data_IF_953163443155
#
_entry.id   IF_953163443155
#
_cell.length_a   1.000
_cell.length_b   1.000
_cell.length_c   1.000
_cell.angle_alpha   90.00
_cell.angle_beta   90.00
_cell.angle_gamma   90.00
#
_symmetry.space_group_name_H-M   'P 1'
#
loop_
_entity.id
_entity.type
_entity.pdbx_description
1 polymer ?
#
# COMPACT_ATOMS: atom_id res chain seq x y z
N UNK A 1 -10.89 21.34 11.24
CA UNK A 1 -9.92 22.01 10.93
C UNK A 1 -9.04 22.13 11.94
N UNK A 2 -7.45 21.50 11.53
CA UNK A 2 -6.60 21.65 12.71
C UNK A 2 -5.90 23.35 13.01
N UNK A 3 -6.30 23.97 13.83
CA UNK A 3 -6.17 25.44 14.27
C UNK A 3 -4.63 25.25 14.14
N UNK A 4 -3.62 26.60 13.37
CA UNK A 4 -2.31 26.58 13.60
C UNK A 4 -2.23 27.51 14.88
N UNK A 5 -1.22 26.49 15.22
CA UNK A 5 -0.57 27.40 16.36
C UNK A 5 0.68 28.76 15.88
N UNK A 6 0.32 29.68 16.64
CA UNK A 6 1.10 31.13 16.22
C UNK A 6 2.08 31.45 17.50
N UNK A 7 3.61 31.26 17.21
CA UNK A 7 4.96 31.82 18.33
C UNK A 7 4.93 33.22 18.06
N UNK A 8 4.78 34.08 19.02
CA UNK A 8 5.49 35.75 19.22
C UNK A 8 6.87 35.60 18.62
N UNK A 9 7.69 36.17 18.02
CA UNK A 9 8.41 36.46 18.07
C UNK A 9 8.92 38.29 17.51
N UNK A 10 9.54 38.84 17.86
CA UNK A 10 8.80 40.56 18.19
C UNK A 10 7.97 40.71 18.27
N UNK A 11 7.36 41.22 17.12
CA UNK A 11 5.73 42.14 17.42
C UNK A 11 4.70 41.13 16.30
N UNK A 12 5.70 40.12 15.87
CA UNK A 12 4.98 39.08 14.99
C UNK A 12 4.60 37.98 15.33
N UNK A 13 3.41 37.62 14.76
CA UNK A 13 3.03 36.19 14.84
C UNK A 13 3.39 35.41 13.53
N UNK A 14 4.30 33.98 14.23
CA UNK A 14 4.83 33.33 12.86
C UNK A 14 4.18 32.01 13.30
N UNK A 15 3.56 31.22 12.10
CA UNK A 15 2.63 30.28 12.09
C UNK A 15 4.15 28.85 12.46
N UNK A 16 3.76 27.87 13.35
CA UNK A 16 4.73 27.12 14.21
C UNK A 16 4.77 25.71 13.34
N UNK A 17 5.23 25.77 12.22
CA UNK A 17 5.33 24.52 11.35
C UNK A 17 6.10 23.13 11.67
N UNK A 18 7.27 23.21 13.04
CA UNK A 18 7.66 22.35 13.67
C UNK A 18 7.43 22.51 15.03
N UNK A 19 7.39 21.77 16.32
CA UNK A 19 7.65 21.77 17.51
C UNK A 19 8.92 20.64 17.65
N UNK A 20 9.81 21.03 18.94
CA UNK A 20 10.62 19.56 19.48
C UNK A 20 10.19 19.55 20.94
N UNK A 21 10.71 18.50 21.55
CA UNK A 21 10.75 18.45 23.04
C UNK A 21 11.35 17.67 23.23
N UNK A 22 12.95 18.25 24.26
CA UNK A 22 14.00 17.46 25.01
C UNK A 22 13.33 16.57 26.11
N UNK A 23 13.62 15.16 25.01
CA UNK A 23 13.43 13.88 26.50
C UNK A 23 14.74 13.22 26.37
N UNK A 24 15.44 12.94 27.87
CA UNK A 24 16.33 12.31 27.62
C UNK A 24 17.71 12.96 27.18
N UNK A 25 17.84 14.15 26.83
CA UNK A 25 18.85 15.13 26.11
C UNK A 25 18.67 14.73 25.34
N UNK A 26 17.96 14.08 24.46
CA UNK A 26 17.46 14.38 22.36
C UNK A 26 16.78 14.92 22.51
N UNK A 27 16.36 16.05 21.60
CA UNK A 27 15.00 16.72 20.87
C UNK A 27 14.30 15.63 19.82
N UNK A 28 12.75 15.53 20.35
CA UNK A 28 12.12 15.18 19.54
C UNK A 28 10.79 15.89 19.05
N UNK A 29 10.56 15.56 17.83
CA UNK A 29 9.54 16.43 16.83
C UNK A 29 8.32 16.31 17.84
N UNK A 30 7.60 17.00 17.84
CA UNK A 30 6.09 16.91 18.38
C UNK A 30 5.49 16.74 17.09
N UNK A 31 4.52 15.67 17.34
CA UNK A 31 3.42 15.28 16.07
C UNK A 31 2.39 16.21 16.25
N UNK A 32 1.54 16.25 17.61
CA UNK A 32 0.46 16.76 18.07
C UNK A 32 0.96 17.50 19.59
N UNK A 33 -0.35 18.30 19.07
CA UNK A 33 -0.04 19.04 21.06
C UNK A 33 -2.06 19.52 20.78
N UNK A 34 -1.71 19.64 22.11
CA UNK A 34 -3.71 19.73 22.59
C UNK A 34 -3.72 20.73 23.14
N UNK A 35 -4.61 21.34 23.74
CA UNK A 35 -4.97 22.48 24.77
C UNK A 35 -6.20 21.81 25.57
N UNK A 36 -6.34 22.22 27.02
CA UNK A 36 -7.24 22.05 27.45
C UNK A 36 -8.35 23.50 26.90
N UNK A 37 -9.47 23.64 26.90
CA UNK A 37 -10.71 24.20 26.44
C UNK A 37 -12.03 23.40 27.56
N UNK A 38 -12.39 24.04 28.34
CA UNK A 38 -13.72 23.29 29.11
C UNK A 38 -13.80 21.84 29.17
N UNK A 39 -12.73 21.62 30.13
CA UNK A 39 -12.35 19.88 30.57
C UNK A 39 -12.46 19.27 29.06
N UNK A 40 -11.95 19.78 28.05
CA UNK A 40 -11.81 18.51 27.02
C UNK A 40 -10.51 19.27 26.54
N UNK A 41 -9.66 17.80 25.66
CA UNK A 41 -8.13 18.01 25.06
C UNK A 41 -8.72 18.78 23.95
N UNK A 42 -8.13 19.56 23.29
CA UNK A 42 -8.61 20.24 21.77
C UNK A 42 -6.96 20.35 21.05
N UNK A 43 -7.27 19.27 20.17
CA UNK A 43 -5.85 19.66 19.03
C UNK A 43 -5.28 20.96 18.88
N UNK A 44 -4.69 21.43 18.72
CA UNK A 44 -3.83 22.66 18.53
C UNK A 44 -2.47 22.65 17.54
N UNK A 45 -2.08 21.76 17.24
CA UNK A 45 -0.93 21.74 15.91
C UNK A 45 -1.03 20.21 16.12
N UNK A 46 -0.42 19.98 14.56
CA UNK A 46 -0.49 18.58 13.91
C UNK A 46 0.94 18.71 13.41
N UNK A 47 1.93 17.82 13.30
CA UNK A 47 3.24 17.93 12.61
C UNK A 47 2.23 17.93 10.83
N UNK A 48 2.80 18.86 9.95
CA UNK A 48 2.27 18.80 8.59
C UNK A 48 3.17 17.77 8.20
N UNK A 49 2.74 16.70 6.79
CA UNK A 49 3.48 15.77 6.15
C UNK A 49 5.04 16.36 5.38
N UNK A 50 6.17 15.58 5.90
CA UNK A 50 7.09 16.51 4.73
C UNK A 50 8.15 15.35 3.95
N UNK A 51 8.66 15.50 3.24
CA UNK A 51 9.45 14.50 2.48
C UNK A 51 10.90 14.58 3.06
N UNK A 52 11.33 13.85 3.78
CA UNK A 52 12.29 13.23 4.74
C UNK A 52 13.67 13.11 3.35
N UNK A 53 13.90 12.33 2.47
CA UNK A 53 14.77 12.78 1.99
C UNK A 53 14.52 11.33 1.11
N UNK A 54 16.20 10.62 1.12
CA UNK A 54 16.17 9.23 0.22
C UNK A 54 16.68 8.63 1.23
N UNK A 55 16.01 7.36 1.58
CA UNK A 55 17.11 6.22 2.18
C UNK A 55 18.08 4.90 1.35
N UNK A 56 18.68 4.13 1.67
CA UNK A 56 19.57 3.03 0.71
C UNK A 56 18.97 2.87 0.33
N UNK A 57 19.23 2.90 -1.14
CA UNK A 57 18.44 2.33 -2.37
C UNK A 57 18.26 0.25 -2.43
N UNK A 58 17.47 0.18 -3.31
CA UNK A 58 16.89 -1.24 -3.25
C UNK A 58 18.44 -2.04 -3.39
N UNK A 59 18.55 -3.21 -3.25
CA UNK A 59 19.73 -4.21 -3.70
C UNK A 59 19.65 -4.36 -5.33
N UNK A 60 18.49 -3.89 -6.02
CA UNK A 60 18.03 -4.28 -7.03
C UNK A 60 17.02 -3.37 -7.47
N UNK A 61 17.47 -2.53 -8.98
CA UNK A 61 16.29 -1.78 -9.94
C UNK A 61 15.46 -2.75 -10.05
N UNK A 62 13.99 -2.05 -9.79
CA UNK A 62 12.77 -2.86 -10.09
C UNK A 62 11.74 -2.46 -10.01
N UNK A 63 10.43 -2.84 -10.19
CA UNK A 63 9.13 -2.11 -9.81
C UNK A 63 8.21 -3.62 -9.89
N UNK A 64 6.77 -3.11 -9.76
CA UNK A 64 5.61 -4.02 -9.57
C UNK A 64 6.08 -5.69 -8.38
N UNK A 65 6.70 -4.85 -7.46
CA UNK A 65 7.34 -5.44 -5.89
C UNK A 65 5.54 -5.04 -5.31
N UNK A 66 5.82 -6.24 -4.50
CA UNK A 66 4.91 -6.03 -3.40
C UNK A 66 5.94 -5.39 -1.79
N UNK A 67 4.86 -4.78 -1.14
CA UNK A 67 5.06 -4.53 -0.05
C UNK A 67 4.14 -5.00 1.59
N UNK A 68 5.10 -4.95 2.62
CA UNK A 68 4.09 -5.47 3.94
C UNK A 68 5.31 -4.98 5.07
N UNK A 69 4.74 -4.66 5.84
CA UNK A 69 4.97 -4.29 7.56
C UNK A 69 5.49 -5.92 8.31
N UNK A 70 6.71 -5.84 8.84
CA UNK A 70 6.08 -6.46 10.11
C UNK A 70 7.16 -6.49 11.35
N UNK A 71 6.79 -6.07 12.51
CA UNK A 71 7.51 -5.56 13.89
C UNK A 71 8.46 -4.07 13.83
N UNK A 72 9.22 -3.96 13.24
CA UNK A 72 10.12 -2.82 13.28
C UNK A 72 10.80 -2.68 11.77
N UNK A 73 10.09 -3.52 10.59
CA UNK A 73 10.97 -3.56 9.05
C UNK A 73 9.16 -2.96 8.04
N UNK A 74 9.69 -2.65 7.17
CA UNK A 74 8.84 -2.51 6.04
C UNK A 74 9.78 -3.60 5.12
N UNK A 75 9.13 -4.52 4.62
CA UNK A 75 9.82 -5.21 3.55
C UNK A 75 9.12 -4.74 2.19
N UNK A 76 10.19 -5.08 1.08
CA UNK A 76 9.80 -4.59 -0.29
C UNK A 76 10.44 -5.90 -0.85
N UNK A 77 9.27 -6.98 -1.66
CA UNK A 77 9.61 -8.31 -1.86
C UNK A 77 9.57 -8.37 -3.41
N UNK A 78 10.00 -9.22 -4.23
CA UNK A 78 9.97 -9.53 -5.45
C UNK A 78 9.80 -8.23 -7.08
N UNK A 79 8.63 -8.67 -7.60
CA UNK A 79 8.66 -7.77 -8.79
C UNK A 79 9.42 -8.01 -9.87
N UNK A 80 9.55 -7.18 -11.03
CA UNK A 80 10.37 -7.22 -12.29
C UNK A 80 11.70 -6.20 -12.30
N UNK A 81 12.46 -6.72 -12.84
CA UNK A 81 13.77 -5.91 -13.05
C UNK A 81 14.01 -6.25 -14.48
N UNK A 82 14.34 -4.74 -15.63
CA UNK A 82 14.73 -4.66 -16.76
C UNK A 82 15.97 -5.61 -16.89
N UNK A 83 15.24 -6.40 -18.66
CA UNK A 83 16.51 -6.96 -19.03
C UNK A 83 16.64 -6.65 -20.42
N UNK A 84 17.31 -6.05 -20.92
CA UNK A 84 17.51 -5.90 -22.55
C UNK A 84 17.56 -6.97 -23.26
N UNK A 85 17.72 -8.06 -23.58
CA UNK A 85 17.61 -9.14 -24.10
C UNK A 85 16.46 -9.85 -23.88
N UNK A 86 15.56 -9.94 -23.14
CA UNK A 86 14.43 -10.92 -23.23
C UNK A 86 13.50 -10.24 -22.17
N UNK A 87 13.18 -8.86 -22.06
CA UNK A 87 11.85 -8.12 -21.73
C UNK A 87 12.41 -8.02 -20.12
N UNK A 88 11.61 -8.41 -19.31
CA UNK A 88 11.83 -8.30 -17.69
C UNK A 88 12.11 -9.90 -17.07
N UNK A 89 13.31 -9.48 -16.26
CA UNK A 89 13.71 -10.34 -15.25
C UNK A 89 12.49 -10.75 -14.12
N UNK A 90 12.15 -11.48 -13.68
CA UNK A 90 11.53 -11.61 -12.33
C UNK A 90 12.13 -12.17 -11.45
N UNK A 91 11.97 -10.92 -10.16
CA UNK A 91 13.12 -11.47 -8.85
C UNK A 91 11.90 -12.07 -7.42
N UNK A 92 13.24 -12.50 -6.84
CA UNK A 92 13.19 -13.12 -5.64
C UNK A 92 13.94 -12.58 -4.44
N UNK A 93 14.07 -11.16 -4.82
CA UNK A 93 14.75 -10.54 -3.94
C UNK A 93 13.43 -9.59 -2.78
N UNK A 94 14.20 -9.74 -1.38
CA UNK A 94 13.87 -9.02 -0.30
C UNK A 94 14.62 -7.83 -0.04
N UNK A 95 13.99 -6.66 0.14
CA UNK A 95 14.51 -5.36 1.09
C UNK A 95 14.00 -5.56 2.24
N UNK A 96 14.61 -5.37 3.42
CA UNK A 96 14.13 -4.54 4.69
C UNK A 96 14.54 -3.36 4.91
N UNK A 97 13.53 -2.02 5.36
CA UNK A 97 13.90 -1.29 5.98
C UNK A 97 13.97 -0.85 7.43
N UNK A 98 14.62 -0.69 8.71
CA UNK A 98 14.17 -0.57 9.99
C UNK A 98 13.63 0.67 10.18
N UNK A 99 13.24 0.61 11.31
CA UNK A 99 12.60 2.35 12.04
C UNK A 99 13.91 3.66 11.94
N UNK A 100 15.20 2.98 12.07
CA UNK A 100 15.98 3.83 11.64
C UNK A 100 16.54 4.06 9.87
N UNK A 101 15.57 3.35 9.31
CA UNK A 101 16.23 3.32 7.62
C UNK A 101 16.86 2.72 7.58
N UNK A 102 17.76 1.72 8.10
CA UNK A 102 19.31 0.70 7.58
C UNK A 102 18.42 0.33 7.35
N UNK A 103 18.51 -0.42 5.95
CA UNK A 103 18.67 -1.67 4.92
C UNK A 103 19.47 -2.48 5.71
N UNK A 104 18.39 -3.95 5.25
CA UNK A 104 19.03 -5.77 5.34
C UNK A 104 18.57 -5.84 4.06
N UNK A 105 18.84 -7.28 3.65
CA UNK A 105 18.35 -8.45 2.60
C UNK A 105 17.96 -9.38 3.28
N UNK A 106 17.13 -9.96 3.55
CA UNK A 106 16.79 -10.83 4.28
C UNK A 106 16.69 -12.53 3.36
N UNK A 107 16.90 -13.49 3.37
CA UNK A 107 16.42 -14.71 2.90
C UNK A 107 15.67 -14.20 1.79
N UNK A 108 16.20 -14.41 0.66
CA UNK A 108 14.92 -14.20 -0.47
C UNK A 108 13.58 -14.54 -0.57
N UNK A 109 12.48 -14.53 -1.06
CA UNK A 109 11.20 -15.30 -1.41
C UNK A 109 11.73 -16.58 -1.83
N UNK A 110 10.51 -17.61 -1.34
CA UNK A 110 10.82 -19.56 -2.24
C UNK A 110 10.87 -19.48 -3.68
N UNK A 111 10.66 -18.23 -3.96
CA UNK A 111 10.59 -18.16 -5.24
C UNK A 111 9.91 -16.99 -6.05
N UNK A 112 11.45 -16.60 -7.35
CA UNK A 112 10.91 -15.29 -8.39
C UNK A 112 9.13 -15.40 -8.33
N UNK A 113 8.70 -14.10 -8.23
CA UNK A 113 7.37 -13.53 -8.55
C UNK A 113 7.36 -12.18 -8.68
N UNK A 114 6.39 -11.83 -9.37
CA UNK A 114 5.55 -10.66 -10.02
C UNK A 114 4.09 -10.89 -9.85
N UNK A 115 3.21 -9.42 -10.00
CA UNK A 115 2.44 -9.92 -9.62
C UNK A 115 1.34 -10.79 -8.52
N UNK A 116 2.02 -11.10 -7.12
CA UNK A 116 1.52 -11.37 -6.14
C UNK A 116 1.05 -10.25 -5.47
N UNK A 117 0.37 -10.67 -4.30
CA UNK A 117 -0.23 -9.97 -3.37
C UNK A 117 0.97 -10.11 -1.89
N UNK A 118 0.46 -8.76 -0.94
CA UNK A 118 1.38 -8.45 0.06
C UNK A 118 0.19 -7.99 1.27
N UNK A 119 -0.08 -8.62 2.36
CA UNK A 119 -0.56 -8.86 3.79
C UNK A 119 -0.14 -8.69 4.73
N UNK A 120 0.11 -7.94 5.82
CA UNK A 120 0.13 -8.07 7.47
C UNK A 120 -0.40 -8.66 7.96
N UNK A 121 -0.35 -9.37 8.99
CA UNK A 121 -1.34 -9.83 10.26
C UNK A 121 -0.66 -10.54 11.55
N UNK A 122 -0.80 -9.86 12.69
CA UNK A 122 -0.21 -10.63 13.75
C UNK A 122 1.27 -9.97 13.29
N UNK A 123 2.21 -11.36 13.82
CA UNK A 123 3.42 -10.76 13.42
C UNK A 123 3.90 -11.53 12.62
N UNK A 124 3.69 -11.22 11.23
CA UNK A 124 4.30 -11.56 9.79
C UNK A 124 3.52 -10.88 8.92
N UNK A 125 4.57 -10.67 7.70
CA UNK A 125 4.41 -9.97 7.09
C UNK A 125 4.42 -11.28 5.00
N UNK A 126 3.28 -11.42 4.86
CA UNK A 126 2.74 -12.32 4.05
C UNK A 126 2.50 -12.12 2.50
N UNK A 127 3.69 -12.47 1.69
CA UNK A 127 3.76 -12.77 0.10
C UNK A 127 3.23 -13.98 -0.59
N UNK A 128 2.28 -13.71 -1.27
CA UNK A 128 1.26 -14.81 -1.54
C UNK A 128 1.01 -14.37 -2.87
N UNK A 129 1.33 -16.01 -3.73
CA UNK A 129 1.16 -16.21 -5.43
C UNK A 129 2.03 -15.61 -6.17
N UNK A 130 1.52 -15.11 -7.26
CA UNK A 130 2.53 -14.36 -8.37
C UNK A 130 2.61 -15.03 -9.35
N UNK A 131 3.55 -14.87 -10.41
CA UNK A 131 4.05 -15.63 -11.41
C UNK A 131 5.23 -15.34 -11.59
N UNK A 132 5.90 -16.57 -11.89
CA UNK A 132 7.47 -16.66 -12.05
C UNK A 132 8.01 -16.51 -13.57
N UNK A 133 7.47 -16.01 -14.27
CA UNK A 133 7.47 -15.53 -15.39
C UNK A 133 6.82 -14.08 -15.71
N UNK A 134 7.22 -13.49 -16.67
CA UNK A 134 6.79 -12.22 -17.31
C UNK A 134 6.29 -11.95 -18.11
N UNK A 135 5.60 -11.48 -19.76
CA UNK A 135 5.89 -11.27 -20.88
C UNK A 135 4.86 -10.37 -21.65
N UNK A 136 4.71 -10.41 -22.83
CA UNK A 136 4.06 -9.32 -23.25
C UNK A 136 2.51 -9.68 -23.73
N UNK A 137 2.40 -11.38 -23.49
CA UNK A 137 1.14 -11.58 -23.27
C UNK A 137 0.80 -12.13 -21.44
N UNK A 138 1.35 -11.47 -20.59
CA UNK A 138 0.57 -11.64 -19.42
C UNK A 138 1.52 -12.41 -18.71
N UNK A 139 1.04 -12.73 -17.24
CA UNK A 139 1.91 -13.77 -16.19
C UNK A 139 1.70 -15.33 -16.24
N UNK A 140 2.92 -15.74 -16.75
CA UNK A 140 3.41 -17.03 -16.97
C UNK A 140 3.60 -17.74 -15.43
N UNK A 141 3.55 -19.59 -15.45
CA UNK A 141 4.13 -20.29 -14.42
C UNK A 141 4.05 -19.59 -13.08
N UNK A 142 2.68 -19.83 -12.87
CA UNK A 142 1.65 -19.20 -11.76
C UNK A 142 2.26 -19.70 -10.68
N UNK A 143 2.29 -19.09 -9.40
CA UNK A 143 2.72 -19.29 -8.49
C UNK A 143 1.90 -19.76 -7.06
N UNK A 144 1.92 -20.81 -6.50
CA UNK A 144 1.05 -21.43 -5.36
C UNK A 144 1.61 -21.07 -3.72
N UNK A 145 2.93 -20.60 -3.81
CA UNK A 145 3.78 -20.46 -1.85
C UNK A 145 3.18 -19.36 -1.70
N UNK A 146 2.90 -18.98 -0.30
CA UNK A 146 2.97 -18.04 0.30
C UNK A 146 4.32 -18.16 1.30
N UNK A 147 5.07 -17.11 1.38
CA UNK A 147 6.09 -16.90 2.43
C UNK A 147 5.73 -16.03 3.05
N UNK A 148 6.23 -16.09 4.43
CA UNK A 148 5.54 -15.87 5.58
C UNK A 148 7.19 -14.67 6.52
N UNK A 149 7.23 -13.56 6.86
CA UNK A 149 8.38 -13.41 7.73
C UNK A 149 8.05 -12.95 8.46
N UNK A 150 8.77 -12.65 9.27
CA UNK A 150 8.21 -12.59 10.83
C UNK A 150 9.21 -11.26 11.54
N UNK A 151 9.25 -11.28 12.52
CA UNK A 151 9.87 -9.67 13.40
C UNK A 151 11.26 -9.98 13.15
N UNK A 152 12.11 -11.00 13.14
CA UNK A 152 13.30 -11.47 12.97
C UNK A 152 13.68 -11.47 11.67
N UNK A 153 13.06 -11.22 10.61
CA UNK A 153 13.00 -11.77 9.15
C UNK A 153 13.77 -12.56 8.90
N UNK A 154 12.94 -13.72 10.18
CA UNK A 154 12.84 -15.10 9.36
C UNK A 154 11.86 -15.71 8.47
N UNK A 155 12.14 -15.55 7.35
CA UNK A 155 11.05 -16.54 6.26
C UNK A 155 10.40 -18.18 6.70
N UNK A 156 9.30 -18.28 6.69
CA UNK A 156 8.71 -19.41 6.88
C UNK A 156 7.77 -19.66 5.45
N UNK A 157 7.69 -20.83 5.44
CA UNK A 157 6.07 -20.99 4.20
C UNK A 157 5.12 -21.30 5.46
N UNK A 158 4.06 -20.43 4.76
CA UNK A 158 2.26 -20.66 4.93
C UNK A 158 1.76 -21.98 4.45
N UNK A 159 0.73 -21.98 4.06
CA UNK A 159 -0.27 -22.67 3.58
C UNK A 159 -0.29 -22.13 2.09
N UNK A 160 -0.19 -23.11 1.15
CA UNK A 160 0.30 -22.72 -0.31
C UNK A 160 -1.20 -22.77 -0.50
N UNK A 161 -1.54 -21.59 -1.54
CA UNK A 161 -2.84 -21.42 -2.15
C UNK A 161 -2.90 -22.05 -4.12
N UNK A 162 -4.09 -22.03 -4.22
CA UNK A 162 -4.03 -21.70 -5.98
C UNK A 162 -3.21 -21.33 -6.90
N UNK A 163 -2.27 -21.56 -7.42
CA UNK A 163 -1.68 -21.15 -8.37
C UNK A 163 -2.32 -19.56 -8.87
N UNK A 164 -1.73 -18.90 -8.85
CA UNK A 164 -2.38 -17.03 -9.01
C UNK A 164 -2.06 -15.98 -8.99
N UNK A 165 -2.10 -15.24 -9.89
CA UNK A 165 -1.34 -14.23 -9.90
C UNK A 165 -2.43 -12.64 -10.07
N UNK A 166 -1.96 -11.66 -10.13
CA UNK A 166 -2.65 -10.74 -9.71
C UNK A 166 -3.95 -10.03 -8.76
N UNK A 167 -2.88 -11.14 -7.57
CA UNK A 167 -4.14 -11.36 -6.28
C UNK A 167 -4.24 -9.80 -5.78
N UNK A 168 -5.55 -9.28 -4.99
CA UNK A 168 -5.78 -8.08 -4.01
C UNK A 168 -4.87 -8.59 -2.74
N UNK A 169 -4.13 -7.75 -1.98
CA UNK A 169 -4.33 -8.20 -0.10
C UNK A 169 -4.75 -6.85 0.31
N UNK A 170 -5.51 -7.15 1.89
CA UNK A 170 -5.76 -6.63 2.73
C UNK A 170 -5.89 -6.98 4.18
N UNK A 171 -5.69 -6.20 5.28
CA UNK A 171 -6.21 -7.17 6.13
C UNK A 171 -7.46 -6.48 7.14
N UNK A 172 -8.09 -7.21 8.13
CA UNK A 172 -9.07 -7.23 8.92
C UNK A 172 -9.30 -7.72 10.36
N UNK A 173 -9.34 -6.78 11.13
CA UNK A 173 -8.82 -7.88 12.93
C UNK A 173 -7.77 -8.52 12.79
N UNK A 174 -7.86 -10.01 12.62
CA UNK A 174 -6.74 -11.05 12.80
C UNK A 174 -6.84 -11.54 11.62
N UNK A 175 -7.03 -11.08 10.57
CA UNK A 175 -6.47 -11.84 8.82
C UNK A 175 -6.08 -11.14 7.94
N UNK A 176 -5.12 -11.39 7.47
CA UNK A 176 -4.46 -11.11 5.99
C UNK A 176 -5.37 -11.93 4.82
N UNK A 177 -6.27 -11.10 4.41
CA UNK A 177 -7.00 -11.66 3.48
C UNK A 177 -6.57 -11.64 1.87
N UNK A 178 -6.29 -12.46 1.07
CA UNK A 178 -5.75 -12.84 -0.81
C UNK A 178 -6.98 -13.00 -1.23
N UNK A 179 -7.91 -12.16 -2.41
CA UNK A 179 -8.91 -12.04 -3.03
C UNK A 179 -8.84 -11.93 -4.53
N UNK A 180 -9.26 -13.07 -5.38
CA UNK A 180 -9.31 -13.06 -7.02
C UNK A 180 -8.07 -13.37 -7.42
N UNK A 181 -7.85 -12.85 -8.71
CA UNK A 181 -6.45 -13.19 -9.22
C UNK A 181 -7.03 -13.90 -10.69
N UNK A 182 -5.93 -14.31 -11.74
CA UNK A 182 -6.14 -15.46 -12.29
C UNK A 182 -5.40 -16.25 -12.42
N UNK A 183 -5.77 -17.30 -12.82
CA UNK A 183 -5.29 -18.80 -12.90
C UNK A 183 -4.33 -19.42 -14.04
N UNK A 184 -4.45 -18.59 -15.10
CA UNK A 184 -3.92 -18.88 -16.44
C UNK A 184 -2.94 -17.82 -16.88
N UNK A 185 -3.03 -16.69 -16.04
CA UNK A 185 -2.47 -15.37 -16.34
C UNK A 185 -2.64 -14.39 -17.00
N UNK A 186 -3.71 -14.58 -17.74
CA UNK A 186 -4.76 -13.52 -19.19
C UNK A 186 -6.15 -13.64 -17.74
N UNK A 187 -6.30 -11.81 -18.17
CA UNK A 187 -7.38 -11.65 -17.22
C UNK A 187 -8.94 -11.91 -18.06
N UNK A 188 -8.89 -12.91 -18.37
CA UNK A 188 -10.18 -12.75 -19.33
C UNK A 188 -11.48 -13.28 -18.06
N UNK A 189 -12.68 -13.19 -18.90
CA UNK A 189 -14.00 -13.89 -18.03
C UNK A 189 -14.22 -15.14 -17.13
N UNK A 190 -13.21 -15.96 -18.06
CA UNK A 190 -13.34 -17.68 -17.91
C UNK A 190 -11.53 -17.60 -17.12
N UNK A 191 -10.93 -17.19 -17.06
CA UNK A 191 -9.80 -17.25 -16.57
C UNK A 191 -9.41 -16.45 -15.15
N UNK A 192 -10.12 -16.05 -14.67
CA UNK A 192 -10.46 -15.13 -13.28
C UNK A 192 -10.86 -15.97 -12.24
N UNK A 193 -10.43 -15.72 -10.93
CA UNK A 193 -11.07 -16.40 -10.38
C UNK A 193 -12.15 -15.29 -8.83
N UNK A 194 -12.77 -16.02 -7.96
CA UNK A 194 -13.06 -15.13 -6.48
C UNK A 194 -12.85 -15.91 -5.42
N UNK A 195 -11.61 -16.44 -5.32
CA UNK A 195 -11.47 -16.74 -3.83
C UNK A 195 -11.21 -15.88 -2.84
N UNK A 196 -11.64 -16.17 -2.09
CA UNK A 196 -10.87 -15.46 -0.90
C UNK A 196 -9.77 -16.11 0.14
N UNK A 197 -9.20 -16.03 0.25
CA UNK A 197 -8.35 -16.88 1.06
C UNK A 197 -7.54 -15.94 2.68
N UNK A 198 -7.54 -16.70 3.60
CA UNK A 198 -7.52 -15.90 4.69
C UNK A 198 -6.13 -16.50 5.85
N UNK A 199 -5.51 -15.52 6.40
CA UNK A 199 -4.66 -16.19 7.55
C UNK A 199 -4.77 -15.46 8.77
N UNK A 200 -4.82 -15.96 10.23
CA UNK A 200 -4.78 -15.69 11.08
C UNK A 200 -3.47 -15.53 11.70
N UNK A 201 -3.40 -14.45 12.67
CA UNK A 201 -1.93 -14.58 13.32
C UNK A 201 -1.23 -15.44 13.64
N UNK A 202 -1.68 -16.82 13.56
CA UNK A 202 -0.64 -18.10 13.83
C UNK A 202 -0.74 -18.63 12.66
N UNK A 203 -0.88 -18.12 11.26
CA UNK A 203 -0.39 -18.46 9.64
C UNK A 203 -1.50 -19.83 9.71
N UNK A 204 -2.66 -19.87 10.54
CA UNK A 204 -3.44 -20.83 10.21
C UNK A 204 -4.63 -20.38 9.23
N UNK A 205 -4.57 -21.22 7.79
CA UNK A 205 -4.96 -21.10 6.98
C UNK A 205 -6.96 -21.09 6.50
N UNK A 206 -7.74 -20.28 6.29
CA UNK A 206 -8.95 -20.72 5.74
C UNK A 206 -9.26 -20.16 5.14
N UNK A 207 -10.99 -20.13 4.23
CA UNK A 207 -11.65 -19.55 3.11
C UNK A 207 -12.48 -18.84 3.89
N UNK A 208 -12.47 -17.64 3.08
CA UNK A 208 -13.38 -16.93 3.46
C UNK A 208 -14.87 -16.38 2.04
N UNK A 209 -15.83 -15.82 2.61
CA UNK A 209 -16.72 -16.51 1.03
C UNK A 209 -16.48 -15.04 0.14
N UNK A 210 -16.37 -15.77 -1.11
CA UNK A 210 -15.89 -15.86 -2.63
C UNK A 210 -16.06 -14.30 -2.63
N UNK A 211 -15.85 -13.65 -3.64
CA UNK A 211 -16.21 -12.22 -4.20
C UNK A 211 -16.94 -12.43 -5.36
N UNK A 212 -18.10 -10.91 -4.86
CA UNK A 212 -19.59 -11.22 -5.56
C UNK A 212 -19.14 -11.29 -7.06
N UNK A 213 -18.35 -10.86 -7.93
CA UNK A 213 -18.09 -11.15 -9.28
C UNK A 213 -16.38 -11.84 -9.03
N UNK A 214 -16.00 -12.55 -9.93
CA UNK A 214 -14.27 -13.54 -10.83
C UNK A 214 -13.73 -12.54 -10.92
N UNK A 215 -12.69 -11.75 -10.57
CA UNK A 215 -11.77 -10.65 -10.95
C UNK A 215 -10.35 -10.87 -10.84
N UNK A 216 -9.63 -10.16 -11.03
CA UNK A 216 -8.10 -10.20 -10.84
C UNK A 216 -7.84 -8.68 -10.80
N UNK A 217 -6.75 -8.30 -10.38
CA UNK A 217 -6.12 -7.02 -10.26
C UNK A 217 -6.70 -6.08 -9.13
N UNK A 218 -7.60 -6.44 -8.36
CA UNK A 218 -8.42 -5.70 -7.19
C UNK A 218 -7.47 -5.49 -6.35
N UNK A 219 -7.67 -4.17 -5.93
CA UNK A 219 -7.02 -3.26 -4.86
C UNK A 219 -7.93 -3.35 -3.40
N UNK A 220 -7.19 -3.84 -2.43
CA UNK A 220 -7.06 -4.11 -1.30
C UNK A 220 -6.89 -2.48 0.15
N UNK A 221 -7.66 -2.42 0.39
CA UNK A 221 -7.41 -1.14 1.30
C UNK A 221 -8.41 -1.58 2.78
N UNK A 222 -8.27 -1.39 3.62
CA UNK A 222 -9.23 -1.29 5.18
C UNK A 222 -9.59 -0.45 5.48
N UNK A 223 -10.80 -0.26 6.22
CA UNK A 223 -11.53 0.73 6.64
C UNK A 223 -11.92 -0.01 8.30
N UNK A 224 -11.10 0.91 9.41
CA UNK A 224 -11.32 -0.05 10.34
C UNK A 224 -11.81 -1.34 10.78
N UNK A 225 -13.37 -1.72 10.74
CA UNK A 225 -13.83 -3.07 10.27
C UNK A 225 -13.91 -3.36 9.51
N UNK A 226 -13.72 -2.99 8.35
CA UNK A 226 -13.75 -4.07 6.94
C UNK A 226 -12.42 -3.91 5.84
N UNK A 227 -11.71 -5.22 5.49
CA UNK A 227 -11.14 -5.29 4.47
C UNK A 227 -12.11 -5.35 3.07
N UNK A 228 -11.59 -4.12 2.00
CA UNK A 228 -12.27 -3.96 1.21
C UNK A 228 -11.40 -4.53 -0.22
N UNK A 229 -12.10 -5.20 -1.20
CA UNK A 229 -11.58 -5.54 -2.35
C UNK A 229 -12.21 -4.57 -3.30
N UNK A 230 -11.59 -3.46 -3.82
CA UNK A 230 -12.32 -2.93 -5.28
C UNK A 230 -11.77 -3.19 -6.16
N UNK A 231 -13.13 -2.94 -7.60
CA UNK A 231 -12.37 -2.69 -9.07
C UNK A 231 -12.06 -3.68 -9.82
N UNK A 232 -11.06 -3.86 -10.34
CA UNK A 232 -10.35 -5.27 -11.20
C UNK A 232 -11.01 -5.44 -12.82
N UNK A 233 -10.62 -6.43 -12.62
CA UNK A 233 -10.86 -6.62 -14.62
C UNK A 233 -10.92 -8.12 -14.59
N UNK A 234 -12.45 -8.71 -15.61
CA UNK A 234 -12.77 -10.21 -15.56
C UNK A 234 -13.11 -9.81 -17.32
N UNK A 235 -12.32 -9.37 -18.45
CA UNK A 235 -12.16 -9.42 -19.47
C UNK A 235 -12.82 -8.03 -19.42
N UNK A 236 -13.31 -6.73 -18.94
CA UNK A 236 -13.55 -5.28 -18.84
C UNK A 236 -13.46 -5.07 -17.37
N UNK A 237 -12.92 -4.34 -17.32
CA UNK A 237 -12.52 -3.12 -15.80
C UNK A 237 -14.21 -3.20 -15.05
N UNK A 238 -13.89 -3.68 -13.85
CA UNK A 238 -14.83 -3.57 -12.69
C UNK A 238 -15.57 -2.33 -11.87
N UNK A 239 -16.03 -2.21 -11.51
CA UNK A 239 -16.71 -1.04 -9.85
C UNK A 239 -17.03 -1.95 -9.24
N UNK A 240 -17.45 -3.22 -9.19
CA UNK A 240 -17.50 -4.02 -8.02
C UNK A 240 -16.88 -3.62 -6.47
N UNK A 241 -17.03 -3.19 -5.69
CA UNK A 241 -16.64 -3.64 -4.02
C UNK A 241 -17.09 -4.53 -3.13
N UNK A 242 -16.35 -5.45 -2.90
CA UNK A 242 -16.48 -6.46 -1.80
C UNK A 242 -16.02 -6.44 -0.59
N UNK A 243 -16.73 -6.38 0.66
CA UNK A 243 -16.04 -5.85 1.88
C UNK A 243 -16.11 -7.16 2.56
N UNK A 244 -15.01 -7.30 3.65
CA UNK A 244 -15.03 -7.97 4.80
C UNK A 244 -14.45 -7.76 6.08
N UNK A 245 -15.60 -8.26 6.98
CA UNK A 245 -15.46 -8.08 8.59
C UNK A 245 -14.66 -8.95 9.47
N UNK A 246 -14.01 -8.94 10.20
CA UNK A 246 -13.38 -9.69 11.38
C UNK A 246 -13.86 -11.24 11.37
N UNK A 247 -15.32 -11.25 10.80
CA UNK A 247 -15.90 -12.54 11.54
C UNK A 247 -15.42 -13.13 9.92
N UNK A 248 -14.96 -12.57 8.96
CA UNK A 248 -14.99 -13.17 7.87
C UNK A 248 -16.71 -13.04 6.70
N UNK A 249 -17.49 -12.23 6.92
CA UNK A 249 -18.62 -12.15 6.55
C UNK A 249 -18.79 -11.03 5.19
N UNK A 250 -19.10 -11.75 4.18
CA UNK A 250 -18.90 -10.67 3.03
C UNK A 250 -19.98 -9.97 3.45
N UNK A 251 -20.14 -8.46 2.53
CA UNK A 251 -20.75 -7.20 2.45
C UNK A 251 -20.41 -6.66 0.85
N UNK A 252 -21.80 -6.77 0.11
CA UNK A 252 -21.30 -5.83 -1.24
C UNK A 252 -21.56 -4.26 -0.48
N UNK A 253 -20.12 -3.67 -0.77
CA UNK A 253 -20.96 -2.02 -0.89
C UNK A 253 -21.09 -1.50 -2.11
N UNK A 254 -21.59 0.07 -2.36
CA UNK A 254 -21.90 0.64 -3.10
C UNK A 254 -20.25 0.77 -4.16
N UNK A 255 -20.79 0.53 -5.21
CA UNK A 255 -19.58 0.76 -6.21
C UNK A 255 -18.55 1.66 -6.38
N UNK A 256 -17.55 1.76 -7.26
CA UNK A 256 -17.09 2.72 -7.72
C UNK A 256 -17.86 3.16 -8.70
N UNK A 257 -17.61 4.53 -8.89
CA UNK A 257 -18.00 5.70 -9.50
C UNK A 257 -17.96 5.59 -10.75
N UNK A 258 -16.36 5.05 -11.17
CA UNK A 258 -15.80 4.63 -12.10
C UNK A 258 -15.03 3.53 -12.34
N UNK A 259 -14.82 2.87 -13.37
CA UNK A 259 -13.63 1.97 -13.45
C UNK A 259 -12.53 2.46 -13.44
N UNK A 260 -11.26 1.85 -12.27
CA UNK A 260 -10.18 2.31 -11.88
C UNK A 260 -9.09 1.67 -11.96
N UNK A 261 -8.33 1.88 -13.82
CA UNK A 261 -7.17 1.31 -14.23
C UNK A 261 -6.04 1.67 -13.06
N UNK A 262 -5.32 0.12 -13.14
CA UNK A 262 -3.91 0.74 -12.34
C UNK A 262 -3.85 1.17 -10.95
N UNK A 263 -5.02 1.10 -10.16
CA UNK A 263 -5.45 2.19 -9.11
C UNK A 263 -4.64 1.74 -7.56
N UNK A 264 -4.40 2.77 -7.38
CA UNK A 264 -3.78 2.72 -5.95
C UNK A 264 -5.02 2.88 -4.75
N UNK A 265 -4.83 2.31 -3.54
CA UNK A 265 -5.29 2.36 -2.37
C UNK A 265 -4.84 2.40 -1.16
N UNK A 266 -5.31 3.18 0.06
CA UNK A 266 -4.76 3.53 1.02
C UNK A 266 -6.30 3.86 2.25
N UNK A 267 -5.76 3.42 3.46
CA UNK A 267 -6.40 3.84 4.63
C UNK A 267 -5.57 4.89 5.57
N UNK A 268 -7.05 6.03 5.66
CA UNK A 268 -6.59 6.79 6.52
C UNK A 268 -7.66 7.41 7.80
N UNK A 269 -7.41 7.76 8.54
CA UNK A 269 -8.14 7.22 9.64
C UNK A 269 -9.37 6.20 9.67
N UNK A 270 -10.29 6.82 9.61
CA UNK A 270 -11.47 5.62 9.61
C UNK A 270 -11.64 4.97 7.84
N UNK A 271 -11.52 5.66 6.83
CA UNK A 271 -11.34 5.78 5.88
C UNK A 271 -10.69 4.73 4.57
N UNK A 272 -11.21 3.86 4.23
CA UNK A 272 -10.23 3.54 2.79
C UNK A 272 -10.93 4.05 0.95
N UNK A 273 -9.43 4.47 0.73
CA UNK A 273 -9.75 5.67 -0.63
C UNK A 273 -9.40 4.80 -1.75
N UNK A 274 -9.90 4.69 -2.15
CA UNK A 274 -9.66 4.27 -3.96
C UNK A 274 -9.40 5.15 -4.86
N UNK A 275 -8.03 5.23 -5.23
CA UNK A 275 -8.06 5.89 -6.74
C UNK A 275 -7.72 5.20 -7.76
N UNK A 276 -7.50 6.19 -9.16
CA UNK A 276 -6.86 5.63 -10.29
C UNK A 276 -6.66 6.56 -11.42
N UNK A 277 -7.14 5.68 -12.55
CA UNK A 277 -7.31 7.12 -13.74
C UNK A 277 -8.25 8.17 -13.62
N UNK A 278 -8.86 9.05 -12.74
CA UNK A 278 -9.19 10.25 -12.24
C UNK A 278 -8.93 10.50 -11.14
N UNK A 279 -9.22 12.20 -11.10
CA UNK A 279 -8.37 12.72 -10.45
C UNK A 279 -9.44 12.64 -8.80
N UNK A 280 -10.54 12.21 -8.83
CA UNK A 280 -11.33 11.71 -7.91
C UNK A 280 -11.56 10.14 -7.55
N UNK A 281 -11.23 10.28 -5.80
CA UNK A 281 -11.33 8.86 -5.33
C UNK A 281 -12.77 8.71 -4.82
N UNK A 282 -12.67 7.12 -4.75
CA UNK A 282 -14.25 6.82 -3.86
C UNK A 282 -13.52 6.06 -2.66
N UNK A 283 -13.96 6.96 -1.48
CA UNK A 283 -13.77 6.71 -0.67
C UNK A 283 -15.26 6.11 0.54
N UNK A 284 -14.61 5.26 1.36
CA UNK A 284 -15.36 4.08 2.26
C UNK A 284 -15.03 4.44 3.38
N UNK A 285 -16.23 4.39 4.34
CA UNK A 285 -16.09 4.90 6.19
C UNK A 285 -16.21 3.36 6.23
N UNK A 286 -16.29 3.66 7.68
CA UNK A 286 -16.10 2.70 8.77
C UNK A 286 -17.75 1.97 8.83
N UNK A 287 -18.34 2.62 7.59
CA UNK A 287 -20.04 2.08 8.13
C UNK A 287 -20.30 1.40 6.60
N UNK A 288 -19.17 1.79 5.70
CA UNK A 288 -19.26 1.43 4.38
C UNK A 288 -20.03 2.35 3.60
N UNK A 289 -20.46 3.54 3.95
CA UNK A 289 -21.46 4.83 3.30
C UNK A 289 -20.32 5.13 2.51
N UNK A 290 -19.90 5.40 1.14
CA UNK A 290 -19.35 6.05 -0.15
C UNK A 290 -20.09 7.56 -0.02
N UNK A 291 -18.45 8.18 -0.40
CA UNK A 291 -18.27 9.41 -0.88
C UNK A 291 -17.19 9.36 -2.08
N UNK A 292 -16.52 10.74 -2.38
CA UNK A 292 -16.20 10.90 -3.26
C UNK A 292 -15.43 12.29 -3.03
N UNK A 293 -14.00 12.86 -3.39
CA UNK A 293 -13.20 13.36 -3.49
C UNK A 293 -12.01 13.98 -4.25
N UNK A 294 -11.78 15.30 -4.60
CA UNK A 294 -10.78 15.38 -5.72
C UNK A 294 -9.23 15.05 -4.60
N UNK A 295 -8.82 13.61 -4.46
CA UNK A 295 -7.58 13.05 -3.57
C UNK A 295 -6.63 13.74 -4.59
N UNK A 296 -5.96 13.10 -5.97
CA UNK A 296 -5.28 13.36 -6.78
C UNK A 296 -5.62 14.94 -7.15
N UNK A 297 -3.99 15.62 -7.68
CA UNK A 297 -3.62 16.74 -8.36
C UNK A 297 -4.28 16.93 -9.89
N UNK A 298 -4.20 15.40 -10.66
CA UNK A 298 -3.85 14.96 -11.44
C UNK A 298 -4.75 13.74 -11.78
N UNK A 299 -5.27 12.84 -12.99
CA UNK A 299 -5.61 11.61 -13.46
C UNK A 299 -4.15 11.23 -13.38
N UNK A 300 -3.86 10.11 -12.78
CA UNK A 300 -2.95 9.28 -12.81
C UNK A 300 -3.20 7.64 -12.64
N UNK A 301 -2.32 6.72 -13.36
CA UNK A 301 -1.80 5.25 -13.20
C UNK A 301 -1.01 4.90 -12.33
N UNK A 302 -0.33 3.74 -12.40
CA UNK A 302 0.51 3.05 -11.82
C UNK A 302 1.37 3.44 -10.44
N UNK A 303 0.16 4.30 -9.59
CA UNK A 303 0.18 4.85 -8.43
C UNK A 303 0.86 4.21 -7.05
N UNK A 304 1.36 4.10 -6.24
CA UNK A 304 1.61 3.20 -5.70
C UNK A 304 1.09 4.55 -4.20
N UNK A 305 0.88 3.49 -3.15
CA UNK A 305 -0.20 4.27 -1.94
C UNK A 305 0.39 3.68 -0.94
N UNK A 306 0.40 4.51 0.61
CA UNK A 306 0.63 4.14 1.86
C UNK A 306 0.06 5.06 2.70
N UNK A 307 0.18 4.53 4.32
CA UNK A 307 -0.18 5.67 4.89
C UNK A 307 1.23 5.89 5.86
N UNK A 308 1.03 7.19 6.73
CA UNK A 308 2.05 7.77 7.82
C UNK A 308 1.65 8.81 8.62
N UNK A 309 1.25 8.28 9.86
CA UNK A 309 0.99 8.86 10.63
C UNK A 309 -0.79 9.18 10.33
N UNK A 310 -1.23 10.60 10.54
CA UNK A 310 -2.69 10.84 9.62
C UNK A 310 -2.81 11.20 8.18
N UNK A 311 -1.63 10.35 7.60
CA UNK A 311 -2.01 11.29 6.23
C UNK A 311 -1.65 9.84 5.66
N UNK A 312 -2.45 9.41 3.95
CA UNK A 312 -2.63 8.79 3.06
C UNK A 312 -1.82 9.63 1.72
N UNK A 313 -1.23 8.89 0.99
CA UNK A 313 -0.24 9.26 0.29
C UNK A 313 0.12 8.74 -0.71
N UNK A 314 -0.42 9.52 -1.95
CA UNK A 314 -0.22 8.57 -3.37
C UNK A 314 0.97 8.77 -4.12
N UNK A 315 1.74 8.39 -4.27
CA UNK A 315 2.98 8.67 -5.38
C UNK A 315 2.88 7.98 -6.64
N UNK A 316 3.31 8.85 -7.65
CA UNK A 316 3.60 8.54 -8.93
C UNK A 316 3.77 9.25 -10.43
N UNK A 317 4.45 9.01 -10.85
CA UNK A 317 4.85 10.64 -11.90
C UNK A 317 5.44 11.82 -11.49
N UNK A 318 6.23 11.86 -11.14
CA UNK A 318 6.79 12.60 -10.13
C UNK A 318 5.74 14.11 -9.68
N UNK A 319 5.09 12.97 -8.82
CA UNK A 319 3.88 13.78 -7.51
C UNK A 319 3.55 12.80 -7.07
N UNK A 320 3.58 13.48 -5.37
CA UNK A 320 3.25 12.79 -4.30
C UNK A 320 2.04 13.79 -3.41
N UNK A 321 0.43 12.96 -3.93
CA UNK A 321 -0.63 13.80 -3.31
C UNK A 321 -0.85 13.07 -2.05
N UNK A 322 -1.71 13.92 -1.20
CA UNK A 322 -1.67 13.45 0.11
C UNK A 322 -2.94 13.97 0.78
N UNK A 323 -3.72 12.98 1.55
CA UNK A 323 -5.12 13.82 2.36
C UNK A 323 -4.52 13.28 3.72
N UNK A 324 -5.61 14.31 4.64
CA UNK A 324 -5.20 13.62 5.89
C UNK A 324 -6.90 13.03 6.25
N UNK A 325 -7.34 12.64 7.38
CA UNK A 325 -8.63 11.85 7.84
C UNK A 325 -9.61 12.55 7.67
N UNK A 326 -9.46 13.91 6.87
CA UNK A 326 -10.15 15.10 7.22
C UNK A 326 -10.58 14.98 5.69
N UNK A 327 -9.96 14.54 4.78
CA UNK A 327 -10.10 14.43 3.22
C UNK A 327 -9.68 15.37 2.40
N UNK A 328 -8.85 16.11 3.50
CA UNK A 328 -8.18 17.86 3.14
C UNK A 328 -6.92 17.76 2.57
N UNK A 329 -6.70 17.43 0.98
CA UNK A 329 -6.15 17.08 0.08
C UNK A 329 -4.85 18.18 -0.23
N UNK A 330 -3.42 17.83 -0.08
CA UNK A 330 -2.35 18.80 -0.49
C UNK A 330 -1.49 17.96 -1.45
N UNK A 331 0.05 18.39 -1.80
CA UNK A 331 0.75 17.90 -2.57
C UNK A 331 1.91 18.23 -2.75
N UNK A 332 3.05 17.18 -2.67
CA UNK A 332 4.57 17.54 -2.41
C UNK A 332 5.09 17.18 -4.10
N UNK A 333 5.88 17.98 -4.45
CA UNK A 333 6.86 17.38 -5.30
C UNK A 333 8.00 16.39 -4.87
N UNK A 334 7.93 15.32 -5.67
CA UNK A 334 9.26 13.84 -5.77
C UNK A 334 10.04 13.87 -6.21
N UNK A 335 10.90 13.34 -6.00
CA UNK A 335 12.38 13.34 -6.79
C UNK A 335 12.22 11.70 -7.76
N UNK A 336 10.75 10.93 -7.06
CA UNK A 336 10.78 9.84 -8.24
C UNK A 336 9.87 10.28 -9.19
N UNK A 337 10.14 9.95 -10.33
CA UNK A 337 8.98 9.95 -10.76
C UNK A 337 8.69 8.82 -11.61
N UNK A 338 8.42 7.53 -11.05
CA UNK A 338 8.52 6.37 -11.43
C UNK A 338 6.51 5.52 -10.95
N UNK A 339 6.83 4.74 -11.95
CA UNK A 339 4.93 4.20 -11.90
C UNK A 339 5.54 2.94 -10.78
N UNK A 340 4.38 2.36 -10.90
CA UNK A 340 4.54 0.82 -10.10
C UNK A 340 5.43 0.38 -9.07
N UNK A 341 5.41 1.42 -8.11
CA UNK A 341 6.85 1.20 -6.85
C UNK A 341 5.60 0.55 -5.68
N UNK A 342 6.36 -0.18 -5.20
CA UNK A 342 6.71 -0.51 -3.89
C UNK A 342 5.85 0.79 -2.75
N UNK A 343 5.01 0.40 -2.06
CA UNK A 343 5.02 1.27 -1.12
C UNK A 343 4.80 0.61 0.82
N UNK A 344 5.63 0.93 1.46
CA UNK A 344 5.29 0.98 3.00
C UNK A 344 5.46 1.91 4.18
N UNK A 345 4.71 1.28 4.94
CA UNK A 345 5.16 2.27 6.28
C UNK A 345 5.93 1.81 7.47
N UNK A 346 7.11 2.25 7.59
CA UNK A 346 7.69 1.58 9.02
C UNK A 346 7.80 3.03 10.26
N UNK A 347 7.29 2.58 11.52
CA UNK A 347 6.97 3.26 12.64
C UNK A 347 6.53 5.60 11.98
N UNK A 348 7.24 6.26 12.14
CA UNK A 348 7.20 7.25 11.57
C UNK A 348 7.24 7.57 10.06
N UNK A 349 8.13 6.40 9.38
CA UNK A 349 8.08 6.67 7.74
C UNK A 349 7.18 5.97 6.32
N UNK A 350 7.10 6.76 5.68
CA UNK A 350 6.69 6.05 4.11
C UNK A 350 7.36 6.20 3.39
N UNK A 351 7.76 4.80 3.19
CA UNK A 351 8.85 4.71 2.06
C UNK A 351 8.00 4.33 0.32
N UNK A 352 8.31 4.71 -0.26
CA UNK A 352 8.08 4.66 -1.33
C UNK A 352 9.57 4.47 -2.57
N UNK A 353 9.62 3.19 -3.02
CA UNK A 353 10.70 2.49 -3.70
C UNK A 353 10.38 1.45 -5.14
N UNK A 354 11.68 1.83 -6.16
CA UNK A 354 11.78 1.25 -6.92
C UNK A 354 11.18 2.07 -7.95
N UNK A 355 10.17 1.28 -8.78
CA UNK A 355 9.51 2.03 -9.89
C UNK A 355 10.03 1.79 -11.31
N UNK A 356 9.35 2.46 -12.28
CA UNK A 356 9.71 2.36 -13.38
C UNK A 356 9.17 3.28 -14.52
N UNK A 357 10.48 3.94 -15.71
CA UNK A 357 10.44 5.15 -15.63
C UNK A 357 9.09 5.77 -17.17
N UNK A 358 7.96 4.41 -17.26
CA UNK A 358 6.76 5.29 -18.06
C UNK A 358 6.34 4.09 -18.70
N UNK A 359 5.64 4.31 -19.72
CA UNK A 359 4.50 2.87 -20.23
C UNK A 359 5.44 1.68 -20.49
N UNK A 360 6.54 1.59 -21.52
CA UNK A 360 7.63 0.64 -21.45
C UNK A 360 8.47 0.52 -20.56
N UNK A 361 8.62 0.94 -19.65
CA UNK A 361 9.40 -0.03 -18.37
C UNK A 361 10.85 -0.52 -18.66
N UNK A 362 11.39 0.20 -19.82
CA UNK A 362 12.64 0.33 -20.14
C UNK A 362 14.03 0.26 -19.49
N UNK A 363 13.72 1.15 -18.22
CA UNK A 363 14.74 1.84 -16.99
C UNK A 363 13.68 2.02 -16.26
N UNK A 364 14.12 0.44 -15.16
CA UNK A 364 13.65 0.53 -13.54
C UNK A 364 14.41 1.66 -12.38
N UNK A 365 14.06 1.64 -11.57
CA UNK A 365 14.54 2.26 -10.57
C UNK A 365 14.61 1.48 -9.54
N UNK A 366 15.88 2.11 -8.32
CA UNK A 366 16.47 1.35 -7.08
C UNK A 366 16.34 2.43 -6.31
N UNK A 367 15.99 3.74 -5.98
CA UNK A 367 15.65 4.14 -4.96
C UNK A 367 14.50 4.40 -4.48
N UNK A 368 14.29 4.60 -3.29
CA UNK A 368 13.93 4.93 -1.95
C UNK A 368 13.59 6.24 -1.85
N UNK A 369 12.55 6.70 -2.24
CA UNK A 369 12.18 7.64 -1.03
C UNK A 369 10.65 8.12 0.37
N UNK A 370 11.45 8.59 1.02
CA UNK A 370 10.45 8.53 2.29
C UNK A 370 9.93 10.07 2.54
N UNK A 371 8.94 9.80 3.29
CA UNK A 371 8.20 10.96 3.48
C UNK A 371 8.06 10.50 5.73
N UNK A 372 7.46 11.87 6.25
CA UNK A 372 7.35 11.67 7.47
C UNK A 372 5.93 12.27 7.71
N UNK A 373 5.18 12.17 8.56
CA UNK A 373 4.28 13.15 9.49
C UNK A 373 4.87 13.74 11.16
#
# INVERSE_FOLDING_TARGET
>A
MAKAVYVGVGSKAHKMKKAYIGIGGKARKVKKMYIGVGGKARLCYSAELERYGMATALSTARYDMRAATVGKYALFAGGLAPNPFFGNDVSSSVDAYNTSLTKSTPTELSCKRCGHAAASVGGYALFAGGASSHNFLGYGNLVSSVDAYDASLTRSAAHIIGATAAIGGAAVGNYALFAGGTVDGVMTKDTVTSDVLAYDSSLTFTTAPLLSVARANVKGASAVNYALFAGGRAGSFCTTVDAYNASLTRTTATALSSTKNNSAAATVGNHAIFVGNTASADIYDASLTKTSAAILSTARTGLAATTVGDYAIFSGGGVADFCDASLTRSSIGTSMTGYDMGAATIGDYALFAGGHSGEKSDTAYDSVEVYTA
#
